data_IF_887768743028
#
_entry.id   IF_887768743028
#
_cell.length_a   1.000
_cell.length_b   1.000
_cell.length_c   1.000
_cell.angle_alpha   90.00
_cell.angle_beta   90.00
_cell.angle_gamma   90.00
#
_symmetry.space_group_name_H-M   'P 1'
#
loop_
_entity.id
_entity.type
_entity.pdbx_description
1 polymer ?
#
# COMPACT_ATOMS: atom_id res chain seq x y z
N UNK A 1 -32.39 -6.33 -0.63
CA UNK A 1 -32.59 -4.53 -1.21
C UNK A 1 -31.00 -4.25 -0.46
N UNK A 2 -30.45 -3.74 -1.87
CA UNK A 2 -28.85 -2.94 -1.64
C UNK A 2 -29.42 -1.43 -1.49
N UNK A 3 -29.07 -1.20 0.07
CA UNK A 3 -29.59 0.03 0.19
C UNK A 3 -28.76 1.28 -0.55
N UNK A 4 -28.69 1.94 -1.23
CA UNK A 4 -27.98 3.01 -2.09
C UNK A 4 -27.00 3.84 -1.11
N UNK A 5 -26.44 3.90 0.27
CA UNK A 5 -26.35 4.87 1.46
C UNK A 5 -25.18 4.67 1.91
N UNK A 6 -24.74 3.19 2.04
CA UNK A 6 -23.48 3.38 3.26
C UNK A 6 -22.35 3.51 2.61
N UNK A 7 -21.47 3.95 3.61
CA UNK A 7 -20.01 4.17 3.81
C UNK A 7 -19.25 2.77 4.29
N UNK A 8 -18.69 2.12 3.23
CA UNK A 8 -18.25 0.71 3.09
C UNK A 8 -16.66 1.03 4.01
N UNK A 9 -16.33 2.29 3.21
CA UNK A 9 -14.82 2.05 3.83
C UNK A 9 -14.67 2.71 5.28
N UNK A 10 -15.88 3.39 5.83
CA UNK A 10 -15.68 3.77 6.77
C UNK A 10 -16.04 2.53 7.66
N UNK A 11 -16.73 1.85 7.27
CA UNK A 11 -17.32 0.64 8.24
C UNK A 11 -15.76 -0.46 9.07
N UNK A 12 -14.81 -0.07 7.99
CA UNK A 12 -13.78 -0.67 8.03
C UNK A 12 -13.09 0.05 9.75
N UNK A 13 -12.68 -1.01 10.18
CA UNK A 13 -11.63 -0.93 11.29
C UNK A 13 -10.50 0.15 11.05
N UNK A 14 -10.40 1.04 12.00
CA UNK A 14 -9.35 2.28 11.95
C UNK A 14 -8.35 2.00 12.58
N UNK A 15 -7.03 2.61 12.61
CA UNK A 15 -5.98 2.34 13.18
C UNK A 15 -5.22 4.27 13.04
N UNK A 16 -4.49 4.61 14.12
CA UNK A 16 -3.44 5.41 13.77
C UNK A 16 -3.50 6.23 12.58
N UNK A 17 -2.84 5.20 12.02
CA UNK A 17 -2.31 5.48 10.48
C UNK A 17 -3.54 5.75 9.73
N UNK A 18 -4.13 4.86 9.39
CA UNK A 18 -6.16 5.20 8.89
C UNK A 18 -6.47 6.59 8.85
N UNK A 19 -6.51 6.86 10.38
CA UNK A 19 -7.45 8.33 10.78
C UNK A 19 -5.95 8.81 10.46
N UNK A 20 -5.17 9.29 10.30
CA UNK A 20 -3.65 10.12 9.92
C UNK A 20 -3.71 10.23 8.49
N UNK A 21 -3.81 8.69 7.64
CA UNK A 21 -3.87 9.32 5.77
C UNK A 21 -5.43 10.01 5.67
N UNK A 22 -6.19 9.76 6.27
CA UNK A 22 -7.80 10.04 5.87
C UNK A 22 -7.57 11.34 6.20
N UNK A 23 -7.14 12.15 7.38
CA UNK A 23 -7.22 13.54 7.67
C UNK A 23 -6.33 14.34 6.84
N UNK A 24 -5.34 13.63 6.42
CA UNK A 24 -4.43 14.32 4.94
C UNK A 24 -5.00 14.42 3.99
N UNK A 25 -5.90 13.19 3.40
CA UNK A 25 -6.43 13.10 2.01
C UNK A 25 -7.33 14.20 2.08
N UNK A 26 -8.72 14.23 3.24
CA UNK A 26 -8.96 15.31 3.46
C UNK A 26 -8.75 16.60 2.95
N UNK A 27 -7.85 17.24 4.14
CA UNK A 27 -7.14 18.61 4.00
C UNK A 27 -6.54 18.64 3.00
N UNK A 28 -6.16 18.03 1.96
CA UNK A 28 -5.61 18.41 0.48
C UNK A 28 -6.71 18.87 -0.28
N UNK A 29 -7.95 18.74 0.13
CA UNK A 29 -9.20 19.28 -1.45
C UNK A 29 -9.99 20.10 -0.66
N UNK A 30 -10.53 21.10 -1.04
CA UNK A 30 -11.81 21.71 -0.33
C UNK A 30 -13.26 21.51 -0.31
N UNK A 31 -13.34 19.83 -0.04
CA UNK A 31 -14.99 19.64 -0.19
C UNK A 31 -15.15 18.69 0.75
N UNK A 32 -14.69 18.75 2.06
CA UNK A 32 -14.86 17.94 3.43
C UNK A 32 -14.47 16.58 3.10
N UNK A 33 -15.11 15.60 4.23
CA UNK A 33 -14.93 14.38 4.29
C UNK A 33 -15.38 13.57 3.24
N UNK A 34 -14.73 13.59 2.41
CA UNK A 34 -14.80 12.62 0.44
C UNK A 34 -14.46 11.45 0.84
N UNK A 35 -12.94 11.34 1.58
CA UNK A 35 -12.13 10.19 1.08
C UNK A 35 -11.57 9.64 2.72
N UNK A 36 -11.82 8.28 2.65
CA UNK A 36 -11.66 7.43 3.70
C UNK A 36 -10.16 6.37 3.20
N UNK A 37 -9.26 5.97 4.46
CA UNK A 37 -8.06 5.13 4.33
C UNK A 37 -8.04 4.36 4.68
N UNK A 38 -7.91 2.85 4.92
CA UNK A 38 -8.00 2.33 6.14
C UNK A 38 -6.56 1.41 5.44
N UNK A 39 -6.02 0.97 6.71
CA UNK A 39 -4.99 -0.13 6.61
C UNK A 39 -5.72 -1.49 6.96
N UNK A 40 -5.98 -2.31 5.96
CA UNK A 40 -6.81 -3.47 5.54
C UNK A 40 -5.93 -4.74 5.80
N UNK A 41 -5.13 -4.60 6.08
CA UNK A 41 -3.57 -5.81 6.38
C UNK A 41 -2.25 -5.20 7.27
N UNK A 42 -1.90 -5.99 7.87
CA UNK A 42 -0.84 -5.55 8.87
C UNK A 42 0.15 -6.82 9.38
N UNK A 43 0.75 -7.73 8.60
CA UNK A 43 0.90 -9.19 9.03
C UNK A 43 2.29 -8.99 9.11
N UNK A 44 3.28 -9.88 9.94
CA UNK A 44 4.73 -9.99 9.94
C UNK A 44 4.69 -11.24 9.03
N UNK A 45 5.94 -11.20 8.00
CA UNK A 45 6.49 -12.70 7.29
C UNK A 45 7.85 -12.81 7.47
N UNK A 46 7.99 -13.78 7.45
CA UNK A 46 9.94 -14.22 7.58
C UNK A 46 9.64 -14.85 6.15
N UNK A 47 11.00 -14.55 5.37
CA UNK A 47 11.22 -14.65 3.91
C UNK A 47 12.89 -15.32 3.79
N UNK A 48 12.70 -16.22 2.97
CA UNK A 48 14.14 -16.14 2.80
C UNK A 48 14.82 -15.68 1.54
N UNK A 49 15.51 -14.09 2.00
CA UNK A 49 16.34 -13.71 0.76
C UNK A 49 17.65 -14.12 0.75
N UNK A 50 18.47 -13.66 -0.52
CA UNK A 50 19.83 -13.90 -1.13
C UNK A 50 20.75 -12.88 -0.24
N UNK A 51 21.52 -13.17 0.26
CA UNK A 51 23.07 -12.07 0.67
C UNK A 51 24.22 -12.05 -0.38
N UNK A 52 24.55 -11.07 -0.24
CA UNK A 52 26.02 -10.82 -0.87
C UNK A 52 26.90 -11.65 -1.13
N UNK A 53 26.97 -12.37 -0.13
CA UNK A 53 28.10 -13.45 0.37
C UNK A 53 27.52 -14.75 -0.21
N UNK A 54 26.66 -15.06 -1.43
CA UNK A 54 25.75 -16.19 -1.78
C UNK A 54 25.09 -17.10 -0.98
N UNK A 55 24.68 -16.89 -0.11
CA UNK A 55 23.55 -17.95 1.29
C UNK A 55 22.33 -17.05 0.80
N UNK A 56 21.58 -17.73 1.67
CA UNK A 56 20.10 -17.22 2.22
C UNK A 56 20.30 -16.91 3.49
N UNK A 57 19.43 -15.77 3.77
CA UNK A 57 19.05 -15.23 5.60
C UNK A 57 17.86 -15.21 5.20
N UNK A 58 16.86 -15.30 6.21
CA UNK A 58 16.02 -15.77 7.01
C UNK A 58 15.47 -14.18 7.63
N UNK A 59 14.49 -13.08 6.45
CA UNK A 59 14.55 -11.60 7.11
C UNK A 59 13.34 -11.74 7.23
N UNK A 60 12.75 -11.17 8.51
CA UNK A 60 11.41 -10.88 9.37
C UNK A 60 10.87 -9.42 8.58
N UNK A 61 10.06 -9.31 8.25
CA UNK A 61 9.53 -7.72 8.33
C UNK A 61 8.23 -7.79 8.26
N UNK A 62 7.08 -6.17 8.50
CA UNK A 62 5.97 -6.14 8.25
C UNK A 62 5.57 -6.37 6.85
N UNK A 63 4.57 -6.57 6.54
CA UNK A 63 3.70 -6.26 5.29
C UNK A 63 2.37 -5.31 5.72
N UNK A 64 2.16 -4.18 5.38
CA UNK A 64 0.81 -3.73 5.35
C UNK A 64 0.27 -3.54 3.87
N UNK A 65 -1.08 -3.48 3.45
CA UNK A 65 -1.61 -3.04 2.75
C UNK A 65 -2.76 -2.12 2.87
N UNK A 66 -2.93 -0.91 2.08
CA UNK A 66 -3.69 0.22 2.51
C UNK A 66 -4.54 0.35 1.91
N UNK A 67 -6.31 0.71 1.97
CA UNK A 67 -6.74 1.25 0.64
C UNK A 67 -7.55 2.56 0.94
N UNK A 68 -7.48 3.53 -0.32
CA UNK A 68 -7.58 4.84 -0.15
C UNK A 68 -9.65 4.71 -0.84
N UNK A 69 -10.96 5.15 -0.54
CA UNK A 69 -12.14 5.21 -0.82
C UNK A 69 -12.23 6.93 -1.00
N UNK A 70 -13.14 7.05 -1.96
CA UNK A 70 -13.67 8.37 -2.27
C UNK A 70 -15.03 8.11 -2.33
N UNK A 71 -16.14 9.18 -1.72
CA UNK A 71 -17.39 9.54 -1.21
C UNK A 71 -18.04 10.07 -3.01
N UNK A 72 -18.59 8.85 -4.17
CA UNK A 72 -19.26 9.52 -4.82
C UNK A 72 -20.16 8.89 -5.60
N UNK A 73 -21.19 10.25 -5.77
CA UNK A 73 -22.86 9.95 -5.67
C UNK A 73 -23.69 9.14 -4.65
N UNK A 74 -23.31 9.70 -3.23
CA UNK A 74 -23.35 8.93 -2.52
C UNK A 74 -22.80 6.92 -1.60
N UNK A 75 -22.07 6.98 -2.27
CA UNK A 75 -21.35 5.35 -2.32
C UNK A 75 -20.03 5.30 -2.55
N UNK A 76 -19.15 4.81 -1.69
CA UNK A 76 -17.67 4.49 -2.09
C UNK A 76 -17.15 3.78 -2.98
N UNK A 77 -16.43 4.75 -3.43
CA UNK A 77 -15.38 4.02 -4.70
C UNK A 77 -13.75 3.97 -4.20
N UNK A 78 -13.13 2.81 -4.45
CA UNK A 78 -11.94 2.88 -4.39
C UNK A 78 -11.17 3.19 -5.29
N UNK A 79 -10.00 4.01 -4.45
CA UNK A 79 -9.31 5.04 -5.52
C UNK A 79 -7.56 4.96 -5.79
N UNK A 80 -7.19 3.94 -4.57
CA UNK A 80 -6.12 3.53 -4.37
C UNK A 80 -5.49 2.70 -3.71
N UNK A 81 -4.72 2.27 -4.10
CA UNK A 81 -4.08 0.84 -3.20
C UNK A 81 -2.23 1.08 -3.08
N UNK A 82 -2.01 0.66 -1.86
CA UNK A 82 -0.13 0.80 -1.25
C UNK A 82 -0.18 -0.43 -0.82
N UNK A 83 0.92 -1.14 -1.14
CA UNK A 83 1.62 -2.40 -0.68
C UNK A 83 2.65 -1.97 0.24
N UNK A 84 3.37 -2.30 0.95
CA UNK A 84 4.27 -1.83 2.28
C UNK A 84 5.42 -3.03 3.13
N UNK A 85 6.47 -2.74 2.52
CA UNK A 85 7.70 -4.12 3.80
C UNK A 85 7.94 -2.71 4.35
N UNK A 86 7.61 -3.03 5.69
CA UNK A 86 8.95 -2.55 6.71
C UNK A 86 9.48 -3.13 8.07
N UNK A 87 10.76 -3.10 7.53
CA UNK A 87 12.01 -3.86 8.20
C UNK A 87 12.53 -3.06 9.42
N UNK A 88 12.29 -3.68 11.04
CA UNK A 88 12.36 -3.19 11.90
C UNK A 88 13.61 -2.87 12.66
N UNK A 89 13.78 -2.75 13.57
CA UNK A 89 15.26 -2.92 14.33
C UNK A 89 15.36 -4.49 14.73
N UNK A 90 15.00 -5.13 14.22
CA UNK A 90 15.01 -6.74 15.07
C UNK A 90 15.65 -7.43 13.50
N UNK A 91 16.31 -7.95 12.81
CA UNK A 91 16.34 -8.78 11.49
C UNK A 91 17.95 -8.44 10.56
N UNK A 92 17.93 -8.52 9.79
CA UNK A 92 19.18 -8.05 8.49
C UNK A 92 20.02 -7.01 8.84
N UNK A 93 20.91 -6.85 8.58
CA UNK A 93 21.61 -5.22 9.36
C UNK A 93 21.62 -4.76 7.75
N UNK A 94 21.13 -5.22 6.99
CA UNK A 94 21.14 -4.47 5.37
C UNK A 94 19.82 -4.41 5.44
N UNK A 95 18.70 -4.43 5.66
CA UNK A 95 17.69 -4.11 5.65
C UNK A 95 16.80 -3.01 7.10
N UNK A 96 17.99 -3.38 8.15
CA UNK A 96 17.38 -2.35 9.29
C UNK A 96 17.05 -1.05 9.00
N UNK A 97 15.94 -0.91 9.52
CA UNK A 97 15.18 0.83 9.46
C UNK A 97 14.71 1.11 8.05
N UNK A 98 14.01 -0.06 7.46
CA UNK A 98 14.31 0.75 5.95
C UNK A 98 12.65 0.31 5.40
N UNK A 99 11.71 1.11 4.49
CA UNK A 99 10.84 0.84 4.19
C UNK A 99 10.43 0.90 2.63
N UNK A 100 10.04 -0.46 2.03
CA UNK A 100 9.96 -0.49 1.12
C UNK A 100 8.07 -0.43 0.62
N UNK A 101 8.12 0.56 -0.61
CA UNK A 101 6.84 0.25 -0.88
C UNK A 101 6.48 -0.03 -2.15
N UNK A 102 6.12 -1.46 -2.13
CA UNK A 102 6.55 -2.64 -3.21
C UNK A 102 5.91 -1.88 -4.33
N UNK A 103 4.23 -1.34 -4.07
CA UNK A 103 3.87 -0.85 -5.08
C UNK A 103 2.62 -0.09 -4.90
N UNK A 104 2.50 0.70 -5.98
CA UNK A 104 0.53 1.85 -5.57
C UNK A 104 0.57 1.38 -6.67
N UNK A 105 -1.10 1.58 -6.75
CA UNK A 105 -1.39 1.41 -8.04
C UNK A 105 -2.86 2.08 -7.40
N UNK A 106 -3.70 2.55 -8.90
CA UNK A 106 -5.53 3.71 -8.80
C UNK A 106 -5.57 3.00 -9.94
N UNK A 107 -7.63 2.68 -9.49
CA UNK A 107 -8.10 2.41 -10.91
C UNK A 107 -8.29 3.42 -11.71
N UNK A 108 -8.85 3.68 -12.75
CA UNK A 108 -9.36 4.15 -13.63
C UNK A 108 -9.81 5.07 -13.27
N UNK A 109 -9.85 6.66 -14.00
CA UNK A 109 -10.34 7.98 -13.39
C UNK A 109 -11.83 7.78 -13.84
N UNK A 110 -12.81 7.84 -13.34
CA UNK A 110 -14.36 7.88 -13.45
C UNK A 110 -14.54 9.56 -14.13
N UNK A 111 -15.14 9.72 -14.78
CA UNK A 111 -16.29 10.73 -14.64
C UNK A 111 -16.69 11.57 -13.62
N UNK A 112 -16.77 11.05 -13.04
CA UNK A 112 -17.81 11.55 -11.90
C UNK A 112 -16.53 12.29 -10.48
N UNK A 113 -15.23 12.23 -10.98
CA UNK A 113 -14.01 12.49 -10.12
C UNK A 113 -13.36 13.33 -10.64
N UNK A 114 -13.29 14.64 -10.42
CA UNK A 114 -12.35 15.73 -10.65
C UNK A 114 -10.89 15.11 -10.23
N UNK A 115 -10.07 14.61 -11.30
CA UNK A 115 -9.03 14.34 -11.53
C UNK A 115 -7.55 15.29 -10.36
N UNK A 116 -8.17 16.32 -10.46
CA UNK A 116 -7.31 17.38 -9.95
C UNK A 116 -7.13 16.81 -7.91
N UNK A 117 -8.44 16.72 -7.69
CA UNK A 117 -8.88 16.37 -6.48
C UNK A 117 -8.18 15.38 -5.56
N UNK A 118 -8.47 14.12 -6.80
CA UNK A 118 -8.20 12.69 -6.71
C UNK A 118 -6.44 12.90 -6.66
N UNK A 119 -5.64 13.37 -7.49
CA UNK A 119 -4.31 13.27 -7.47
C UNK A 119 -3.72 14.44 -6.05
N UNK A 120 -4.49 15.44 -5.60
CA UNK A 120 -3.95 15.95 -4.33
C UNK A 120 -4.31 15.04 -3.47
N UNK A 121 -5.56 14.14 -2.94
CA UNK A 121 -5.58 13.57 -2.15
C UNK A 121 -4.56 12.03 -2.56
N UNK A 122 -4.50 11.62 -3.02
CA UNK A 122 -2.97 10.35 -3.44
C UNK A 122 -1.61 11.14 -2.59
N UNK A 123 -1.40 12.15 -2.93
CA UNK A 123 -0.25 12.72 -3.00
C UNK A 123 -0.14 13.10 -1.62
N UNK A 124 -1.30 13.75 -0.90
CA UNK A 124 -0.98 13.76 0.15
C UNK A 124 -0.74 12.06 1.34
N UNK A 125 -2.07 11.63 0.66
CA UNK A 125 -1.47 9.98 1.02
C UNK A 125 -0.35 9.73 1.22
N UNK A 126 0.88 9.29 -0.01
CA UNK A 126 1.98 9.16 0.18
C UNK A 126 2.60 9.45 1.32
N UNK A 127 2.73 11.10 0.85
CA UNK A 127 3.80 11.92 1.70
C UNK A 127 3.04 11.66 2.93
N UNK A 128 2.01 11.44 3.70
CA UNK A 128 1.75 11.62 4.99
C UNK A 128 2.38 10.05 5.07
N UNK A 129 2.30 8.50 4.77
CA UNK A 129 3.09 7.47 4.85
C UNK A 129 4.58 7.74 4.87
N UNK A 130 5.06 9.05 4.33
CA UNK A 130 6.22 9.45 4.26
C UNK A 130 6.80 10.01 5.57
N UNK A 131 5.99 10.72 6.24
CA UNK A 131 6.09 11.52 7.16
C UNK A 131 5.72 10.54 8.54
N UNK A 132 5.06 9.91 8.21
CA UNK A 132 4.71 8.64 9.81
C UNK A 132 5.96 8.22 9.30
N UNK A 133 6.58 7.39 8.56
CA UNK A 133 7.47 6.30 8.61
C UNK A 133 9.13 6.73 8.99
N UNK A 134 9.01 8.23 8.29
CA UNK A 134 9.86 9.03 9.14
C UNK A 134 9.75 9.18 10.86
N UNK A 135 8.50 9.56 11.43
CA UNK A 135 8.02 10.02 12.72
C UNK A 135 8.44 8.52 13.82
N UNK A 136 8.25 7.56 12.97
CA UNK A 136 8.26 6.40 13.66
C UNK A 136 9.43 5.79 13.54
N UNK A 137 10.63 6.51 13.20
CA UNK A 137 12.38 5.91 13.46
C UNK A 137 12.65 5.34 12.47
N UNK A 138 11.89 5.29 11.08
CA UNK A 138 12.45 4.48 9.86
C UNK A 138 13.52 6.00 9.68
N UNK A 139 14.81 5.13 8.65
CA UNK A 139 15.83 5.75 8.10
C UNK A 139 15.53 5.92 7.07
N UNK A 140 15.47 4.75 6.07
CA UNK A 140 15.13 4.87 4.50
C UNK A 140 13.67 4.30 4.08
N UNK A 141 13.64 5.10 3.02
CA UNK A 141 12.16 4.52 2.09
C UNK A 141 12.83 4.39 0.59
N UNK A 142 12.20 3.55 -0.28
CA UNK A 142 12.50 3.08 -1.24
C UNK A 142 11.08 2.78 -2.34
N UNK A 143 11.22 3.32 -3.41
CA UNK A 143 9.71 3.38 -4.13
C UNK A 143 10.61 2.66 -5.62
N UNK A 144 9.66 2.09 -6.27
CA UNK A 144 10.06 1.33 -7.33
C UNK A 144 8.96 1.98 -8.58
N UNK A 145 9.29 2.32 -9.90
CA UNK A 145 8.52 2.61 -10.63
C UNK A 145 8.82 1.46 -12.00
N UNK A 146 7.83 0.32 -11.87
CA UNK A 146 8.26 -0.72 -12.94
C UNK A 146 8.17 -0.19 -14.28
N UNK A 147 8.77 -1.06 -15.27
CA UNK A 147 8.87 -0.83 -16.61
C UNK A 147 7.67 -1.17 -16.97
N UNK A 148 7.37 -0.71 -18.13
CA UNK A 148 5.76 -1.17 -18.72
C UNK A 148 5.24 -2.37 -18.95
N UNK A 149 6.60 -2.99 -19.41
CA UNK A 149 6.76 -4.71 -19.99
C UNK A 149 5.74 -5.41 -18.48
N UNK A 150 6.24 -4.72 -17.77
CA UNK A 150 5.84 -5.63 -15.97
C UNK A 150 4.56 -5.23 -15.82
N UNK A 151 3.09 -6.11 -16.98
CA UNK A 151 1.97 -6.39 -16.57
C UNK A 151 1.60 -7.08 -15.21
N UNK A 152 1.99 -7.29 -14.50
CA UNK A 152 1.87 -8.27 -13.23
C UNK A 152 1.99 -7.31 -11.93
N UNK A 153 2.48 -5.96 -12.23
CA UNK A 153 2.51 -4.94 -11.32
C UNK A 153 1.70 -4.80 -10.44
N UNK A 154 0.00 -4.54 -10.88
CA UNK A 154 -1.25 -3.43 -11.32
C UNK A 154 -1.85 -4.39 -10.08
N UNK A 155 -3.09 -3.52 -9.33
CA UNK A 155 -3.64 -4.19 -8.16
C UNK A 155 -4.86 -4.44 -8.61
N UNK A 156 -5.15 -3.43 -9.79
CA UNK A 156 -6.94 -2.91 -9.61
C UNK A 156 -7.85 -3.65 -11.36
N UNK A 157 -6.92 -3.14 -12.31
CA UNK A 157 -7.17 -3.35 -13.52
C UNK A 157 -5.66 -3.82 -14.58
N UNK A 158 -6.03 -4.52 -15.34
CA UNK A 158 -5.13 -4.60 -16.65
C UNK A 158 -4.94 -3.88 -17.29
N UNK A 159 -4.16 -3.19 -17.73
CA UNK A 159 -4.23 -2.26 -18.75
C UNK A 159 -3.12 -2.61 -19.83
N UNK A 160 -3.56 -1.82 -20.86
CA UNK A 160 -3.26 -1.85 -22.42
C UNK A 160 -1.78 -1.44 -22.28
N UNK A 161 -0.77 -1.81 -22.93
CA UNK A 161 0.71 -1.00 -23.30
C UNK A 161 1.02 0.00 -23.09
N UNK A 162 -0.24 0.73 -23.96
CA UNK A 162 -0.02 2.53 -24.15
C UNK A 162 -0.17 2.74 -22.71
N UNK A 163 -1.50 2.59 -21.94
CA UNK A 163 -1.63 3.11 -20.54
C UNK A 163 -0.85 2.66 -19.66
N UNK A 164 0.27 1.83 -19.58
CA UNK A 164 1.33 1.70 -19.26
C UNK A 164 2.35 2.14 -19.53
N UNK A 165 2.99 2.46 -20.48
CA UNK A 165 3.67 3.77 -20.95
C UNK A 165 3.16 4.72 -20.49
N UNK A 166 1.98 5.48 -20.36
CA UNK A 166 1.69 6.77 -19.86
C UNK A 166 1.97 6.32 -17.99
N UNK A 167 1.48 5.58 -17.37
CA UNK A 167 1.58 5.27 -16.24
C UNK A 167 3.08 5.34 -15.41
N UNK A 168 3.75 4.52 -16.20
CA UNK A 168 5.53 4.49 -15.74
C UNK A 168 5.93 5.68 -15.67
N UNK A 169 6.11 6.61 -16.91
CA UNK A 169 6.61 8.33 -16.54
C UNK A 169 5.84 9.02 -15.86
N UNK A 170 4.67 9.11 -15.56
CA UNK A 170 3.51 9.74 -14.64
C UNK A 170 4.14 9.26 -13.25
N UNK A 171 3.97 7.93 -13.12
CA UNK A 171 4.46 7.64 -11.57
C UNK A 171 6.08 7.96 -11.49
N UNK A 172 6.81 7.74 -11.99
CA UNK A 172 7.90 8.52 -11.85
C UNK A 172 8.40 9.73 -11.43
N UNK A 173 7.38 11.01 -12.04
CA UNK A 173 7.61 11.85 -12.12
C UNK A 173 7.14 12.78 -10.81
N UNK A 174 5.68 11.32 -10.27
CA UNK A 174 4.67 12.07 -9.28
C UNK A 174 5.22 11.71 -8.44
N UNK A 175 6.25 10.75 -8.01
CA UNK A 175 7.28 10.19 -7.12
C UNK A 175 8.40 11.12 -6.48
N UNK A 176 8.72 11.93 -7.54
CA UNK A 176 9.74 13.17 -7.74
C UNK A 176 9.14 14.51 -6.97
N UNK A 177 7.80 14.29 -7.02
CA UNK A 177 7.58 15.48 -6.50
C UNK A 177 6.37 15.20 -5.10
N UNK A 178 6.50 14.09 -4.93
CA UNK A 178 6.04 13.85 -3.53
C UNK A 178 7.45 13.76 -2.71
N UNK A 179 8.39 13.12 -3.17
CA UNK A 179 9.76 13.40 -2.07
C UNK A 179 10.27 14.40 -2.13
N UNK A 180 9.89 15.69 -3.52
CA UNK A 180 10.49 16.68 -3.20
C UNK A 180 9.68 17.40 -2.10
N UNK A 181 8.00 17.52 -2.05
CA UNK A 181 7.17 17.72 -0.69
C UNK A 181 8.22 17.50 0.50
N UNK A 182 8.03 16.28 0.74
CA UNK A 182 8.33 15.83 1.81
C UNK A 182 9.53 15.97 2.43
N UNK A 183 10.62 15.91 1.13
CA UNK A 183 11.84 16.97 1.96
C UNK A 183 11.47 18.41 2.16
N UNK A 184 10.63 19.22 1.63
CA UNK A 184 10.42 20.51 1.62
C UNK A 184 9.87 20.84 3.13
N UNK A 185 8.50 19.49 3.70
CA UNK A 185 8.65 19.26 4.91
C UNK A 185 9.41 19.10 5.81
N UNK A 186 11.18 18.92 5.77
CA UNK A 186 11.71 18.42 6.29
C UNK A 186 12.09 16.74 7.41
N UNK A 187 10.85 16.04 6.38
CA UNK A 187 11.13 14.67 6.91
C UNK A 187 12.01 13.66 5.84
N UNK A 188 12.88 14.29 4.95
CA UNK A 188 13.80 13.68 4.00
C UNK A 188 15.00 14.45 4.23
N UNK A 189 16.34 13.74 4.31
CA UNK A 189 17.44 14.77 4.25
C UNK A 189 18.18 14.21 3.18
N UNK A 190 17.78 13.24 2.01
CA UNK A 190 18.21 13.63 1.07
C UNK A 190 17.75 12.48 0.03
N UNK A 191 17.64 12.25 -1.24
CA UNK A 191 17.08 11.47 -2.34
C UNK A 191 17.85 11.20 -3.34
N UNK A 192 17.84 9.91 -3.84
CA UNK A 192 18.65 9.62 -4.81
C UNK A 192 17.55 8.62 -5.90
N UNK A 193 17.94 8.85 -6.91
CA UNK A 193 17.34 8.01 -8.18
C UNK A 193 17.90 7.05 -9.19
N UNK A 194 17.81 6.20 -9.56
CA UNK A 194 18.82 5.10 -10.50
C UNK A 194 17.84 4.63 -11.89
N UNK A 195 18.53 4.49 -12.94
CA UNK A 195 17.67 3.84 -13.85
C UNK A 195 18.76 2.58 -13.81
N UNK A 196 17.51 1.00 -14.02
CA UNK A 196 18.56 -0.08 -14.28
C UNK A 196 19.09 0.35 -16.04
N UNK A 197 20.39 0.04 -15.55
CA UNK A 197 21.01 -0.12 -17.00
C UNK A 197 22.68 1.00 -17.09
N UNK A 198 22.65 2.21 -16.26
CA UNK A 198 23.68 3.03 -16.39
C UNK A 198 24.83 2.33 -14.74
N UNK A 199 25.63 1.35 -15.75
CA UNK A 199 26.86 1.12 -15.38
C UNK A 199 27.69 1.71 -15.71
N UNK A 200 27.53 3.17 -15.62
CA UNK A 200 29.14 4.48 -15.61
C UNK A 200 29.10 5.12 -14.09
N UNK A 201 30.19 5.51 -13.63
CA UNK A 201 30.81 6.17 -12.58
C UNK A 201 29.92 7.22 -12.12
N UNK A 202 30.39 6.78 -10.39
CA UNK A 202 30.24 7.75 -9.44
C UNK A 202 30.98 8.94 -10.25
N UNK A 203 30.72 9.95 -10.64
CA UNK A 203 30.64 11.81 -10.47
C UNK A 203 29.79 12.84 -11.18
N UNK A 204 29.20 13.38 -9.91
CA UNK A 204 28.54 14.41 -10.15
C UNK A 204 27.41 14.63 -11.04
N UNK A 205 25.90 14.89 -10.62
CA UNK A 205 25.27 16.09 -10.87
C UNK A 205 24.46 16.18 -10.23
N UNK A 206 23.76 17.56 -9.23
CA UNK A 206 23.02 18.03 -8.48
C UNK A 206 21.79 18.09 -9.69
N UNK A 207 20.92 17.11 -9.45
CA UNK A 207 19.63 17.83 -10.66
C UNK A 207 18.94 18.74 -9.84
N UNK A 208 19.27 19.77 -11.52
CA UNK A 208 18.42 21.24 -11.18
C UNK A 208 16.65 21.13 -11.05
N UNK A 209 16.66 21.19 -9.98
CA UNK A 209 14.65 21.56 -10.02
C UNK A 209 13.69 22.15 -10.67
N UNK A 210 13.23 22.16 -11.53
CA UNK A 210 12.38 22.84 -12.50
C UNK A 210 10.80 22.24 -12.26
N UNK A 211 10.43 23.29 -11.96
CA UNK A 211 8.58 23.23 -11.88
C UNK A 211 7.77 22.38 -12.74
N UNK A 212 7.00 21.25 -12.45
CA UNK A 212 7.48 19.95 -13.21
C UNK A 212 5.62 19.12 -13.80
N UNK A 213 4.68 20.30 -13.15
CA UNK A 213 3.27 19.97 -13.52
C UNK A 213 3.61 19.87 -15.24
N UNK A 214 4.00 20.94 -16.06
CA UNK A 214 3.82 20.98 -17.48
C UNK A 214 4.72 20.33 -18.24
N UNK A 215 5.90 20.28 -17.51
CA UNK A 215 7.27 19.47 -18.13
C UNK A 215 7.02 18.18 -17.78
N UNK A 216 6.40 17.17 -17.06
CA UNK A 216 6.01 15.96 -17.00
C UNK A 216 5.29 15.41 -18.10
N UNK A 217 4.18 16.29 -18.18
CA UNK A 217 2.90 16.34 -19.77
C UNK A 217 3.92 16.59 -20.56
N UNK A 218 4.70 17.62 -21.29
CA UNK A 218 5.41 17.43 -22.08
C UNK A 218 6.56 16.69 -22.78
N UNK A 219 7.02 16.05 -21.63
CA UNK A 219 8.04 14.63 -22.10
C UNK A 219 7.93 14.03 -22.01
N UNK A 220 6.66 13.64 -21.25
CA UNK A 220 5.74 12.47 -21.60
C UNK A 220 4.54 12.18 -22.83
N UNK A 221 3.98 13.59 -23.50
CA UNK A 221 3.29 13.84 -24.91
C UNK A 221 4.67 13.73 -25.80
N UNK A 222 5.42 14.03 -25.77
CA UNK A 222 7.05 14.28 -27.28
C UNK A 222 7.06 12.32 -26.81
N UNK A 223 7.26 12.09 -25.79
CA UNK A 223 7.84 10.59 -25.77
C UNK A 223 6.86 9.38 -26.15
N UNK A 224 5.35 9.99 -26.37
CA UNK A 224 4.29 9.03 -26.06
C UNK A 224 3.96 9.13 -27.65
N UNK A 225 4.14 9.96 -28.50
CA UNK A 225 4.43 10.83 -30.44
C UNK A 225 4.77 10.22 -30.83
N UNK A 226 6.05 9.86 -30.17
CA UNK A 226 7.31 9.46 -31.24
C UNK A 226 6.92 8.08 -32.36
N UNK A 227 7.39 8.32 -33.45
CA UNK A 227 7.10 7.21 -33.92
C UNK A 227 8.25 5.58 -33.26
N UNK A 228 7.47 4.83 -33.51
CA UNK A 228 7.72 3.63 -33.32
C UNK A 228 8.09 3.23 -31.48
N UNK A 229 7.16 4.29 -31.09
CA UNK A 229 6.98 4.02 -29.64
C UNK A 229 5.98 2.74 -29.46
N UNK A 230 6.40 1.62 -28.00
CA UNK A 230 5.86 0.63 -28.07
C UNK A 230 6.59 -0.64 -28.72
N UNK A 231 7.45 -0.35 -29.40
CA UNK A 231 8.47 -1.17 -30.24
C UNK A 231 9.30 -1.77 -28.95
N UNK A 232 9.91 -2.99 -28.74
CA UNK A 232 11.40 -3.31 -27.59
C UNK A 232 12.66 -2.64 -28.03
N UNK A 233 12.86 -2.19 -29.13
CA UNK A 233 13.77 -1.84 -29.68
C UNK A 233 13.91 -0.47 -29.69
N UNK A 234 12.84 0.53 -29.30
CA UNK A 234 12.63 1.75 -29.43
C UNK A 234 12.47 2.34 -27.42
N UNK A 235 11.91 1.08 -26.73
CA UNK A 235 11.77 1.32 -25.48
C UNK A 235 13.27 0.52 -24.94
N UNK A 236 13.76 -0.14 -25.79
CA UNK A 236 15.45 -0.13 -25.38
C UNK A 236 16.25 1.12 -25.30
N UNK A 237 16.15 1.77 -26.29
CA UNK A 237 16.93 2.94 -26.79
C UNK A 237 16.45 4.16 -26.08
N UNK A 238 15.10 4.18 -25.07
CA UNK A 238 14.89 5.28 -24.17
C UNK A 238 14.57 4.79 -22.86
N UNK A 239 15.27 5.28 -22.28
CA UNK A 239 15.56 5.25 -20.63
C UNK A 239 14.69 5.70 -20.03
N UNK A 240 13.63 6.69 -20.36
CA UNK A 240 12.83 6.78 -19.42
C UNK A 240 11.59 6.06 -19.33
N UNK A 241 11.67 5.00 -20.17
CA UNK A 241 10.52 3.83 -19.92
C UNK A 241 11.50 2.81 -19.10
N UNK A 242 12.74 2.21 -19.09
CA UNK A 242 13.60 1.64 -18.21
C UNK A 242 12.72 1.79 -16.48
N UNK A 243 12.93 0.35 -15.96
CA UNK A 243 12.26 0.34 -14.35
C UNK A 243 13.80 1.61 -13.70
N UNK A 244 13.02 2.00 -13.01
CA UNK A 244 13.33 3.17 -12.00
C UNK A 244 12.87 3.19 -10.59
N UNK A 245 14.48 2.97 -9.70
CA UNK A 245 14.48 3.00 -8.11
C UNK A 245 14.69 4.15 -7.87
N UNK A 246 14.08 4.64 -7.11
CA UNK A 246 14.24 5.87 -5.83
C UNK A 246 14.35 5.81 -4.51
N UNK A 247 15.62 5.84 -3.91
CA UNK A 247 15.63 5.68 -2.23
C UNK A 247 15.70 7.41 -1.64
N UNK A 248 15.11 7.68 -0.81
CA UNK A 248 15.19 8.45 0.31
C UNK A 248 15.55 8.38 1.48
N UNK A 249 16.53 9.27 2.35
CA UNK A 249 16.91 8.93 3.60
C UNK A 249 16.15 10.00 4.56
N UNK A 250 15.09 8.89 4.86
CA UNK A 250 14.43 9.97 6.36
C UNK A 250 15.45 10.72 7.16
N UNK A 251 14.51 11.27 7.67
CA UNK A 251 15.14 12.20 9.11
C UNK A 251 14.41 12.09 10.64
N UNK A 252 14.45 10.97 11.06
CA UNK A 252 13.52 10.16 12.05
C UNK A 252 14.06 11.21 13.07
N UNK A 253 12.88 11.81 13.77
CA UNK A 253 12.99 12.37 15.23
C UNK A 253 13.88 11.68 16.43
N UNK A 254 13.58 10.47 16.03
CA UNK A 254 13.80 9.11 17.64
C UNK A 254 14.42 8.59 16.44
N UNK A 255 15.52 7.63 17.66
CA UNK A 255 16.40 6.48 17.15
C UNK A 255 15.76 5.13 17.12
N UNK A 256 14.66 5.05 17.87
CA UNK A 256 14.04 3.79 18.20
C UNK A 256 12.93 4.03 16.88
N UNK A 257 12.71 2.36 16.61
CA UNK A 257 11.98 2.03 15.50
C UNK A 257 10.50 1.65 16.16
N UNK A 258 9.57 2.19 15.91
CA UNK A 258 8.18 1.72 16.48
C UNK A 258 7.00 1.54 15.68
N UNK A 259 6.55 -0.13 15.91
CA UNK A 259 5.77 -0.67 14.66
C UNK A 259 4.35 -0.84 15.83
N UNK A 260 3.84 0.18 16.27
CA UNK A 260 2.83 0.28 17.16
C UNK A 260 1.26 -0.66 16.66
N UNK A 261 0.79 -0.06 15.25
CA UNK A 261 0.06 -0.72 14.77
C UNK A 261 -0.03 -2.25 14.77
N UNK A 262 -1.75 -2.69 15.13
CA UNK A 262 -1.69 -3.76 15.32
C UNK A 262 -1.97 -4.71 14.50
N UNK A 263 -1.70 -5.63 14.60
CA UNK A 263 -1.53 -7.46 13.98
C UNK A 263 -3.14 -7.68 13.40
N UNK A 264 -3.32 -7.20 11.29
CA UNK A 264 -4.59 -7.08 10.95
C UNK A 264 -4.43 -8.28 10.23
N UNK A 265 -4.39 -9.46 9.88
CA UNK A 265 -4.46 -10.72 9.20
C UNK A 265 -5.67 -10.73 8.26
N UNK A 266 -5.12 -10.29 7.20
CA UNK A 266 -6.17 -10.22 5.95
C UNK A 266 -6.05 -11.40 4.86
N UNK A 267 -6.54 -12.51 4.44
CA UNK A 267 -5.89 -13.48 3.38
C UNK A 267 -6.58 -12.72 1.55
N UNK A 268 -7.51 -11.99 1.88
CA UNK A 268 -7.89 -10.96 0.40
C UNK A 268 -6.76 -9.98 0.50
N UNK A 269 -6.46 -8.99 1.36
CA UNK A 269 -5.71 -8.13 1.16
C UNK A 269 -4.05 -8.28 1.57
N UNK A 270 -3.97 -9.30 2.18
CA UNK A 270 -2.48 -9.24 2.85
C UNK A 270 -1.47 -9.30 1.57
N UNK A 271 -1.61 -9.60 0.50
CA UNK A 271 -1.13 -9.80 -0.53
C UNK A 271 -1.36 -9.30 -1.91
N UNK A 272 -0.58 -8.62 -2.86
CA UNK A 272 -1.04 -8.11 -3.84
C UNK A 272 -1.70 -9.00 -4.83
N UNK A 273 -1.46 -10.12 -4.99
CA UNK A 273 -1.95 -11.36 -5.85
C UNK A 273 -2.84 -11.62 -5.49
N UNK A 274 -3.53 -11.98 -4.21
CA UNK A 274 -4.35 -12.63 -3.43
C UNK A 274 -5.53 -11.26 -3.64
N UNK A 275 -5.31 -10.07 -4.24
CA UNK A 275 -6.61 -9.17 -4.04
C UNK A 275 -6.57 -8.71 -5.69
N UNK A 276 -6.07 -8.71 -6.36
CA UNK A 276 -5.94 -8.98 -7.78
C UNK A 276 -6.65 -10.39 -8.31
N UNK A 277 -6.07 -11.40 -7.39
CA UNK A 277 -6.71 -13.03 -8.13
C UNK A 277 -8.21 -12.53 -7.55
N UNK A 278 -8.50 -11.99 -6.59
CA UNK A 278 -10.05 -12.11 -6.10
C UNK A 278 -10.57 -11.43 -6.95
N UNK A 279 -9.93 -10.12 -7.18
CA UNK A 279 -11.11 -9.20 -8.29
C UNK A 279 -11.29 -9.82 -9.78
N UNK A 280 -10.26 -10.60 -10.05
CA UNK A 280 -10.04 -11.52 -11.15
C UNK A 280 -11.02 -12.31 -11.06
N UNK A 281 -11.39 -12.79 -10.28
CA UNK A 281 -12.20 -14.68 -10.20
C UNK A 281 -13.43 -13.95 -9.92
N UNK A 282 -14.14 -12.95 -9.18
CA UNK A 282 -15.27 -12.27 -8.87
C UNK A 282 -15.93 -11.52 -10.04
N UNK A 283 -15.09 -11.19 -11.14
CA UNK A 283 -14.91 -10.27 -12.51
C UNK A 283 -15.38 -9.05 -11.87
N UNK A 284 -14.70 -8.97 -10.77
CA UNK A 284 -15.36 -7.06 -9.85
C UNK A 284 -14.46 -6.48 -11.56
N UNK A 285 -15.07 -5.25 -11.49
CA UNK A 285 -14.84 -3.92 -12.13
C UNK A 285 -14.94 -2.44 -11.86
N UNK A 286 -13.92 -1.49 -12.63
CA UNK A 286 -13.89 -0.16 -12.27
C UNK A 286 -14.16 0.78 -13.62
N UNK A 287 -15.00 -0.09 -14.75
CA UNK A 287 -15.11 0.87 -15.56
C UNK A 287 -16.20 1.80 -15.54
N UNK A 288 -17.31 1.84 -15.06
CA UNK A 288 -18.26 2.69 -14.59
C UNK A 288 -18.31 2.70 -13.01
N UNK A 289 -19.09 3.98 -12.77
CA UNK A 289 -19.23 4.86 -11.42
C UNK A 289 -19.99 3.28 -10.58
N UNK A 290 -21.09 2.62 -10.99
CA UNK A 290 -22.03 1.50 -10.71
C UNK A 290 -20.93 0.35 -10.50
N UNK A 291 -20.20 -0.02 -11.47
CA UNK A 291 -18.98 -0.99 -11.41
C UNK A 291 -17.84 -0.79 -10.26
N UNK A 292 -17.70 0.36 -10.04
CA UNK A 292 -16.53 0.80 -9.21
C UNK A 292 -17.71 0.97 -7.90
N UNK A 293 -18.47 1.01 -7.37
CA UNK A 293 -19.24 1.26 -6.09
C UNK A 293 -19.84 -0.73 -5.72
N UNK A 294 -19.87 -1.03 -6.66
CA UNK A 294 -20.41 -2.78 -6.13
C UNK A 294 -18.79 -3.18 -5.98
N UNK A 295 -17.86 -2.81 -6.67
CA UNK A 295 -16.11 -3.57 -6.55
C UNK A 295 -15.74 -3.30 -5.02
N UNK A 296 -16.48 -1.65 -4.85
CA UNK A 296 -15.83 -1.25 -3.14
C UNK A 296 -16.35 -2.28 -2.09
N UNK A 297 -18.10 -1.65 -2.41
CA UNK A 297 -19.00 -2.84 -1.58
C UNK A 297 -18.16 -4.34 -1.23
N UNK A 298 -18.65 -4.58 -2.36
CA UNK A 298 -17.92 -6.06 -2.27
C UNK A 298 -16.53 -6.36 -1.24
N UNK A 299 -15.20 -5.75 -1.99
CA UNK A 299 -14.31 -5.54 -1.12
C UNK A 299 -14.16 -5.19 0.08
N UNK A 300 -14.80 -4.12 0.51
CA UNK A 300 -15.04 -4.05 2.04
C UNK A 300 -15.65 -4.95 2.58
N UNK A 301 -16.57 -4.93 2.41
CA UNK A 301 -17.67 -6.89 2.91
C UNK A 301 -17.06 -7.58 3.36
N UNK A 302 -15.76 -8.21 2.05
CA UNK A 302 -15.22 -9.56 2.31
C UNK A 302 -14.11 -9.04 3.90
N UNK A 303 -13.65 -7.33 3.59
CA UNK A 303 -12.51 -7.30 4.53
C UNK A 303 -13.27 -7.37 6.14
N UNK A 304 -14.25 -6.61 5.73
CA UNK A 304 -15.37 -6.29 7.45
C UNK A 304 -15.57 -7.63 8.07
N UNK A 305 -15.70 -8.68 7.21
CA UNK A 305 -16.27 -10.38 7.61
C UNK A 305 -14.67 -10.93 7.95
N UNK A 306 -14.04 -11.27 7.48
CA UNK A 306 -12.61 -11.53 8.10
C UNK A 306 -12.02 -10.76 9.49
N UNK A 307 -12.53 -9.42 9.61
CA UNK A 307 -11.88 -8.69 10.67
C UNK A 307 -13.09 -9.27 11.89
N UNK A 308 -14.05 -9.18 11.93
CA UNK A 308 -15.03 -9.38 12.37
C UNK A 308 -14.45 -11.06 13.14
N UNK A 309 -14.54 -11.99 12.47
CA UNK A 309 -14.20 -13.56 12.20
C UNK A 309 -12.97 -14.03 12.94
N UNK A 310 -11.87 -13.01 12.57
CA UNK A 310 -10.64 -13.11 13.65
C UNK A 310 -10.98 -12.15 14.82
N UNK A 311 -11.34 -11.38 15.34
CA UNK A 311 -11.83 -10.52 16.43
C UNK A 311 -12.56 -11.72 16.93
N UNK A 312 -13.57 -12.27 16.91
CA UNK A 312 -14.27 -13.48 17.81
C UNK A 312 -13.71 -14.72 17.93
N UNK A 313 -12.56 -15.37 16.92
CA UNK A 313 -11.36 -16.55 17.44
C UNK A 313 -10.78 -15.61 18.56
N UNK A 314 -10.27 -14.61 18.43
CA UNK A 314 -9.59 -14.18 19.42
C UNK A 314 -9.93 -14.06 21.10
N UNK A 315 -11.57 -13.56 20.76
CA UNK A 315 -12.31 -13.88 21.97
C UNK A 315 -12.36 -14.81 22.52
N UNK A 316 -12.96 -16.02 21.96
CA UNK A 316 -13.26 -17.51 22.41
C UNK A 316 -11.95 -17.75 22.56
N UNK A 317 -10.54 -18.05 22.03
CA UNK A 317 -9.36 -18.70 22.76
C UNK A 317 -8.98 -17.87 24.61
N UNK A 318 -9.10 -16.25 24.21
CA UNK A 318 -8.72 -16.19 25.61
C UNK A 318 -10.08 -16.52 26.35
N UNK A 319 -11.15 -16.35 26.22
CA UNK A 319 -12.44 -17.36 27.43
C UNK A 319 -11.94 -18.79 27.81
N UNK A 320 -11.48 -19.32 26.93
CA UNK A 320 -11.10 -21.09 27.12
C UNK A 320 -9.78 -21.11 28.26
N UNK A 321 -8.66 -20.09 28.07
CA UNK A 321 -7.87 -19.73 28.90
C UNK A 321 -7.82 -19.60 30.25
N UNK A 322 -9.37 -18.67 30.43
CA UNK A 322 -9.65 -18.06 31.69
C UNK A 322 -10.50 -19.14 32.26
N UNK A 323 -10.67 -20.18 32.09
CA UNK A 323 -11.58 -21.51 32.33
C UNK A 323 -10.62 -21.80 33.88
N UNK A 324 -11.08 -21.67 34.89
CA UNK A 324 -10.12 -22.36 36.22
C UNK A 324 -10.00 -24.20 35.74
N UNK A 325 -8.84 -24.81 35.97
CA UNK A 325 -8.81 -26.54 35.88
C UNK A 325 -9.57 -26.89 36.37
N UNK A 326 -11.39 -27.37 35.99
CA UNK A 326 -12.20 -28.11 36.66
C UNK A 326 -11.80 -28.79 38.01
N UNK A 327 -12.76 -28.35 38.97
CA UNK A 327 -12.47 -29.50 39.98
C UNK A 327 -13.15 -30.39 39.71
N UNK A 328 -12.57 -32.15 39.34
CA UNK A 328 -13.31 -32.99 39.97
C UNK A 328 -14.17 -32.81 40.37
N UNK A 329 -15.44 -33.34 40.33
CA UNK A 329 -16.62 -33.68 41.60
C UNK A 329 -16.19 -35.20 42.11
N UNK A 330 -15.81 -35.32 43.22
CA UNK A 330 -16.09 -36.75 43.83
C UNK A 330 -15.32 -37.87 43.55
N UNK A 331 -14.24 -37.95 44.01
CA UNK A 331 -13.69 -38.93 44.20
C UNK A 331 -14.12 -39.62 46.08
N UNK A 332 -15.58 -40.05 46.07
CA UNK A 332 -15.91 -40.67 47.37
C UNK A 332 -16.85 -41.94 47.29
N UNK A 333 -15.96 -42.95 47.64
CA UNK A 333 -17.21 -44.37 48.02
C UNK A 333 -18.29 -44.42 48.76
N UNK A 334 -19.18 -44.85 48.67
CA UNK A 334 -20.43 -45.20 49.08
C UNK A 334 -20.86 -46.61 48.70
N UNK A 335 -20.51 -47.77 48.96
CA UNK A 335 -21.38 -49.06 48.62
C UNK A 335 -22.88 -49.00 49.29
N UNK A 336 -24.15 -49.02 49.10
CA UNK A 336 -25.23 -49.79 49.25
C UNK A 336 -24.99 -50.81 50.28
N UNK A 337 -26.08 -51.06 51.01
CA UNK A 337 -25.57 -52.11 51.88
C UNK A 337 -27.31 -53.33 51.30
N UNK A 338 -27.06 -54.12 50.92
CA UNK A 338 -27.68 -55.19 50.74
C UNK A 338 -27.68 -56.53 51.79
N UNK A 339 -27.84 -56.89 53.07
CA UNK A 339 -29.52 -57.44 52.99
C UNK A 339 -29.17 -59.27 52.28
N UNK A 340 -29.20 -59.82 52.90
CA UNK A 340 -29.38 -61.19 52.88
C UNK A 340 -27.93 -62.34 52.30
#
# INVERSE_FOLDING_TARGET
>A
GIHMGRHFGADLATNDLSDHLTSLANAAVNGGDMFTVRVVSNTIISAPTPTTTGGTEEVTFRVKSILAFHRVAGADVIIFGMYVHEYGEVGSSVYQGRVFIECVDSPPLLHETPGGERQAALTAILTGYIQWSASRGFSFLHLHAPPPQDGAKHIFVLRSLSVRLQSTVHLACWFEKVLSSARQGGYIAGTWSTWCGDDEDDSSDESTHADSSDLASDITRKALTAPGVGSAKWQAKHGIFNERYFMAKLNPPRLRIEQDIPLIPSRLAGRRADLSRFIANERLQFGTLEHAQYTAMTIARCLALESRYVQAQQQHQQQQHQQPPGTNPDGTGSVPPGVC
#
